data_IF_243450123824
#
_entry.id   IF_243450123824
#
_cell.length_a   1.000
_cell.length_b   1.000
_cell.length_c   1.000
_cell.angle_alpha   90.00
_cell.angle_beta   90.00
_cell.angle_gamma   90.00
#
_symmetry.space_group_name_H-M   'P 1'
#
loop_
_entity.id
_entity.type
_entity.pdbx_description
1 polymer ?
#
# COMPACT_ATOMS: atom_id res chain seq x y z
N UNK A 1 4.59 127.56 -76.34
CA UNK A 1 3.65 128.25 -76.73
C UNK A 1 2.41 127.28 -75.89
N UNK A 2 1.75 127.68 -74.92
CA UNK A 2 0.56 127.76 -74.19
C UNK A 2 -0.50 128.66 -74.23
N UNK A 3 -1.19 128.54 -75.42
CA UNK A 3 -2.09 129.72 -76.24
C UNK A 3 -2.86 129.00 -76.82
N UNK A 4 -3.48 127.97 -76.71
CA UNK A 4 -4.24 127.22 -77.18
C UNK A 4 -4.98 126.46 -76.09
N UNK A 5 -6.95 126.43 -75.78
CA UNK A 5 -7.14 125.86 -75.30
C UNK A 5 -7.53 124.00 -75.75
N UNK A 6 -7.51 123.41 -75.04
CA UNK A 6 -7.94 121.86 -75.49
C UNK A 6 -8.69 121.91 -75.60
N UNK A 7 -9.32 121.24 -77.22
CA UNK A 7 -10.02 120.72 -77.42
C UNK A 7 -10.81 119.76 -77.04
N UNK A 8 -12.83 119.51 -76.65
CA UNK A 8 -13.02 118.46 -76.42
C UNK A 8 -12.95 116.95 -76.01
N UNK A 9 -12.54 116.66 -77.48
CA UNK A 9 -11.53 115.64 -78.07
C UNK A 9 -10.21 114.99 -77.49
N UNK A 10 -9.30 116.33 -76.98
CA UNK A 10 -8.44 116.42 -76.29
C UNK A 10 -8.79 115.90 -74.45
N UNK A 11 -9.02 116.05 -74.52
CA UNK A 11 -10.01 115.79 -72.65
C UNK A 11 -10.59 114.94 -72.69
N UNK A 12 -11.19 114.15 -73.35
CA UNK A 12 -11.74 113.20 -73.58
C UNK A 12 -11.25 111.89 -73.77
N UNK A 13 -9.71 112.28 -75.05
CA UNK A 13 -9.05 111.05 -75.10
C UNK A 13 -8.15 110.96 -73.79
N UNK A 14 -7.77 112.30 -72.64
CA UNK A 14 -7.04 112.26 -71.47
C UNK A 14 -7.93 111.53 -70.66
N UNK A 15 -9.22 111.88 -70.77
CA UNK A 15 -10.58 111.17 -69.76
C UNK A 15 -10.33 109.49 -69.73
N UNK A 16 -10.26 108.94 -71.00
CA UNK A 16 -10.48 107.98 -71.56
C UNK A 16 -9.20 106.75 -71.35
N UNK A 17 -8.01 108.03 -71.24
CA UNK A 17 -6.82 107.10 -70.95
C UNK A 17 -6.34 106.67 -69.72
N UNK A 18 -6.74 107.61 -68.83
CA UNK A 18 -7.30 108.15 -67.07
C UNK A 18 -8.08 106.68 -66.78
N UNK A 19 -8.90 106.57 -67.23
CA UNK A 19 -10.34 105.96 -66.93
C UNK A 19 -9.46 104.25 -67.42
N UNK A 20 -8.72 104.10 -68.34
CA UNK A 20 -8.29 102.79 -68.96
C UNK A 20 -7.05 102.66 -68.46
N UNK A 21 -6.51 103.12 -67.57
CA UNK A 21 -5.00 102.71 -67.20
C UNK A 21 -5.45 102.39 -65.54
N UNK A 22 -6.52 102.94 -65.25
CA UNK A 22 -6.72 102.22 -63.81
C UNK A 22 -7.96 101.11 -63.75
N UNK A 23 -7.65 100.09 -64.34
CA UNK A 23 -8.96 98.88 -64.22
C UNK A 23 -7.60 98.24 -63.05
N UNK A 24 -8.52 98.22 -61.77
CA UNK A 24 -7.80 97.65 -60.67
C UNK A 24 -8.16 96.25 -60.77
N UNK A 25 -7.20 95.44 -61.06
CA UNK A 25 -6.99 93.84 -61.06
C UNK A 25 -7.22 93.26 -59.88
N UNK A 26 -7.94 91.81 -59.46
CA UNK A 26 -7.96 90.93 -58.20
C UNK A 26 -6.32 90.30 -58.50
N UNK A 27 -5.55 90.12 -57.00
CA UNK A 27 -4.17 89.76 -56.91
C UNK A 27 -4.73 88.18 -56.79
N UNK A 28 -3.58 87.43 -57.49
CA UNK A 28 -3.88 85.72 -57.38
C UNK A 28 -2.06 85.35 -56.81
N UNK A 29 -2.45 84.07 -56.82
CA UNK A 29 -0.73 83.79 -56.31
C UNK A 29 0.36 83.96 -56.88
N UNK A 30 0.44 84.38 -58.32
CA UNK A 30 1.37 84.85 -59.24
C UNK A 30 1.35 86.57 -59.38
N UNK A 31 0.05 87.19 -59.20
CA UNK A 31 0.30 88.53 -59.68
C UNK A 31 -0.51 89.75 -58.22
N UNK A 32 0.44 90.50 -58.07
CA UNK A 32 -0.18 91.65 -57.07
C UNK A 32 -1.24 91.75 -58.10
N UNK A 33 -2.27 92.65 -57.13
CA UNK A 33 -3.68 93.09 -57.54
C UNK A 33 -4.46 93.70 -55.83
N UNK A 34 -5.51 94.05 -56.76
CA UNK A 34 -6.66 93.99 -54.98
C UNK A 34 -7.16 92.75 -54.33
N UNK A 35 -7.40 92.83 -53.27
CA UNK A 35 -8.11 91.21 -52.01
C UNK A 35 -8.88 91.67 -51.19
N UNK A 36 -9.96 91.29 -51.19
CA UNK A 36 -10.67 90.81 -50.38
C UNK A 36 -10.94 90.19 -48.83
N UNK A 37 -10.65 90.95 -47.87
CA UNK A 37 -9.64 90.01 -47.31
C UNK A 37 -11.39 89.62 -45.99
N UNK A 38 -11.66 87.99 -45.38
CA UNK A 38 -12.29 87.02 -44.97
C UNK A 38 -11.52 86.97 -43.84
N UNK A 39 -12.63 86.95 -42.61
CA UNK A 39 -12.16 86.98 -41.34
C UNK A 39 -13.23 85.08 -40.83
N UNK A 40 -13.57 84.43 -41.87
CA UNK A 40 -13.83 83.25 -41.32
C UNK A 40 -13.03 82.14 -41.27
N UNK A 41 -13.01 81.88 -40.40
CA UNK A 41 -12.29 80.53 -40.13
C UNK A 41 -12.37 78.99 -40.87
N UNK A 42 -13.57 79.02 -42.06
CA UNK A 42 -13.76 77.73 -42.94
C UNK A 42 -13.96 78.18 -44.25
N UNK A 43 -13.59 79.66 -44.89
CA UNK A 43 -13.93 79.59 -45.79
C UNK A 43 -12.98 78.63 -46.96
N UNK A 44 -13.99 78.77 -47.93
CA UNK A 44 -13.22 77.85 -48.88
C UNK A 44 -13.38 78.40 -50.31
N UNK A 45 -13.43 79.69 -49.78
CA UNK A 45 -13.10 80.84 -51.05
C UNK A 45 -11.67 81.07 -51.60
N UNK A 46 -11.42 81.15 -52.61
CA UNK A 46 -10.40 81.18 -53.22
C UNK A 46 -9.61 82.68 -53.63
N UNK A 47 -10.85 83.72 -53.84
CA UNK A 47 -11.05 84.63 -54.33
C UNK A 47 -10.58 85.65 -52.91
N UNK A 48 -10.78 85.18 -51.66
CA UNK A 48 -10.78 85.89 -50.24
C UNK A 48 -9.09 85.76 -49.99
N UNK A 49 -8.37 86.48 -48.95
CA UNK A 49 -7.29 86.13 -48.37
C UNK A 49 -8.14 86.49 -46.74
N UNK A 50 -7.41 85.45 -46.00
CA UNK A 50 -7.14 85.27 -44.59
C UNK A 50 -7.07 86.51 -43.73
N UNK A 51 -7.38 87.61 -42.56
CA UNK A 51 -7.35 87.78 -42.09
C UNK A 51 -6.21 87.49 -40.75
N UNK A 52 -5.82 88.53 -39.90
CA UNK A 52 -4.65 87.78 -39.10
C UNK A 52 -5.54 87.18 -37.94
N UNK A 53 -6.79 87.72 -37.98
CA UNK A 53 -8.03 87.64 -36.85
C UNK A 53 -8.94 85.73 -37.19
N UNK A 54 -8.65 85.80 -38.23
CA UNK A 54 -9.18 84.41 -38.71
C UNK A 54 -8.01 83.53 -38.73
N UNK A 55 -6.89 83.26 -38.91
CA UNK A 55 -5.58 83.11 -38.67
C UNK A 55 -5.45 82.91 -36.74
N UNK A 56 -5.72 83.82 -36.34
CA UNK A 56 -5.29 83.39 -34.78
C UNK A 56 -6.90 82.67 -34.38
N UNK A 57 -7.86 83.01 -34.85
CA UNK A 57 -8.90 82.08 -33.93
C UNK A 57 -8.86 80.58 -34.68
N UNK A 58 -8.21 80.54 -35.75
CA UNK A 58 -8.05 79.38 -36.39
C UNK A 58 -7.02 78.24 -35.08
N UNK A 59 -6.07 79.16 -34.65
CA UNK A 59 -4.68 78.58 -34.33
C UNK A 59 -5.18 78.31 -32.85
N UNK A 60 -5.79 78.82 -31.99
CA UNK A 60 -6.24 79.18 -30.81
C UNK A 60 -7.58 77.73 -30.69
N UNK A 61 -8.08 77.50 -31.69
CA UNK A 61 -9.24 76.54 -31.85
C UNK A 61 -8.58 75.36 -32.09
N UNK A 62 -7.15 75.19 -33.13
CA UNK A 62 -6.22 74.13 -32.52
C UNK A 62 -5.20 74.19 -31.70
N UNK A 63 -5.27 74.92 -30.79
CA UNK A 63 -4.38 74.68 -29.24
C UNK A 63 -5.22 74.69 -28.27
N UNK A 64 -6.83 74.68 -28.63
CA UNK A 64 -7.72 74.73 -27.77
C UNK A 64 -8.08 73.04 -27.76
N UNK A 65 -8.01 72.10 -28.66
CA UNK A 65 -8.11 70.88 -29.30
C UNK A 65 -7.33 70.15 -28.77
N UNK A 66 -6.59 70.34 -27.82
CA UNK A 66 -5.24 69.30 -27.66
C UNK A 66 -5.06 69.92 -26.36
N UNK A 67 -6.33 69.14 -25.44
CA UNK A 67 -6.60 69.04 -23.69
C UNK A 67 -5.70 67.22 -24.00
N UNK A 68 -4.73 67.18 -23.68
CA UNK A 68 -4.29 65.87 -23.43
C UNK A 68 -4.71 65.84 -21.75
N UNK A 69 -6.08 64.41 -21.69
CA UNK A 69 -6.72 64.32 -20.89
C UNK A 69 -6.21 63.09 -20.70
N UNK A 70 -5.85 62.81 -19.10
CA UNK A 70 -5.04 61.38 -18.70
C UNK A 70 -6.43 60.30 -18.95
N UNK A 71 -5.94 59.28 -20.05
CA UNK A 71 -6.86 58.18 -19.75
C UNK A 71 -7.42 56.96 -18.44
N UNK A 72 -8.88 56.84 -18.48
CA UNK A 72 -9.39 56.16 -17.70
C UNK A 72 -9.90 55.20 -18.15
N UNK A 73 -10.62 54.16 -17.46
CA UNK A 73 -11.20 53.28 -17.21
C UNK A 73 -12.56 53.32 -18.63
N UNK A 74 -12.95 54.85 -18.21
CA UNK A 74 -14.42 54.83 -19.16
C UNK A 74 -14.09 56.19 -19.60
N UNK A 75 -12.82 56.68 -20.26
CA UNK A 75 -12.88 57.69 -21.08
C UNK A 75 -11.44 57.30 -21.47
N UNK A 76 -11.20 57.92 -23.08
CA UNK A 76 -10.19 57.79 -23.96
C UNK A 76 -8.92 58.81 -23.24
N UNK A 77 -7.97 58.82 -23.33
CA UNK A 77 -7.17 59.82 -23.02
C UNK A 77 -5.41 59.82 -23.45
N UNK A 78 -4.41 60.11 -22.79
CA UNK A 78 -3.18 59.85 -23.10
C UNK A 78 -2.13 59.15 -21.51
N UNK A 79 -1.67 57.75 -21.70
CA UNK A 79 -1.18 56.97 -20.45
C UNK A 79 0.33 56.77 -20.62
N UNK A 80 0.66 57.02 -19.32
CA UNK A 80 2.36 56.49 -19.29
C UNK A 80 2.11 55.07 -19.12
N UNK A 81 3.71 54.94 -20.00
CA UNK A 81 3.67 53.19 -19.78
C UNK A 81 4.52 52.92 -18.88
N UNK A 82 4.98 51.80 -18.03
CA UNK A 82 5.55 50.94 -17.18
C UNK A 82 5.95 49.74 -17.68
N UNK A 83 7.27 49.26 -17.35
CA UNK A 83 7.42 47.68 -17.58
C UNK A 83 7.76 46.91 -15.99
N UNK A 84 6.94 47.64 -15.04
CA UNK A 84 7.35 46.82 -13.95
C UNK A 84 6.27 45.80 -13.82
N UNK A 85 6.49 44.91 -13.54
CA UNK A 85 5.85 43.43 -12.98
C UNK A 85 4.82 43.43 -11.78
N UNK A 86 5.44 44.65 -10.99
CA UNK A 86 4.53 44.66 -9.44
C UNK A 86 4.37 46.12 -8.90
N UNK A 87 4.03 47.25 -10.29
CA UNK A 87 3.76 48.13 -10.29
C UNK A 87 2.13 48.04 -9.08
N UNK A 88 2.18 49.67 -8.17
CA UNK A 88 1.33 49.31 -7.34
C UNK A 88 0.23 51.05 -8.39
N UNK A 89 0.84 51.22 -9.12
CA UNK A 89 0.33 52.84 -9.53
C UNK A 89 -1.19 52.08 -10.81
N UNK A 90 -2.24 52.95 -10.12
CA UNK A 90 -3.61 52.43 -10.83
C UNK A 90 -3.08 54.23 -12.23
N UNK A 91 -2.71 54.65 -12.47
CA UNK A 91 -2.23 55.86 -13.44
C UNK A 91 -1.23 55.70 -14.52
N UNK A 92 -0.83 53.97 -14.91
CA UNK A 92 0.16 53.66 -15.60
C UNK A 92 -0.38 52.69 -16.18
N UNK A 93 -0.29 52.49 -17.31
CA UNK A 93 -0.41 51.01 -18.19
C UNK A 93 1.03 50.33 -18.40
N UNK A 94 0.40 48.90 -18.05
CA UNK A 94 1.75 48.08 -18.14
C UNK A 94 1.63 47.84 -19.71
N UNK A 95 2.87 47.75 -20.05
CA UNK A 95 3.56 47.69 -21.36
C UNK A 95 3.87 45.87 -21.85
N UNK A 96 3.80 45.85 -23.29
CA UNK A 96 3.91 44.29 -23.39
C UNK A 96 5.18 43.53 -22.77
N UNK A 97 6.14 44.16 -22.47
CA UNK A 97 7.35 43.83 -21.72
C UNK A 97 6.57 43.23 -20.11
N UNK A 98 5.92 44.06 -19.40
CA UNK A 98 5.95 43.60 -18.32
C UNK A 98 4.52 42.62 -18.01
N UNK A 99 3.72 42.98 -19.53
CA UNK A 99 2.94 41.38 -19.35
C UNK A 99 3.36 40.61 -20.14
N UNK A 100 4.64 40.31 -20.22
CA UNK A 100 5.57 38.99 -21.34
C UNK A 100 6.05 38.62 -20.03
N UNK A 101 6.78 39.57 -19.07
CA UNK A 101 7.82 39.06 -17.47
C UNK A 101 6.70 38.38 -17.01
N UNK A 102 5.56 38.95 -16.95
CA UNK A 102 4.50 38.31 -15.57
C UNK A 102 4.08 36.90 -16.34
N UNK A 103 3.85 36.78 -17.22
CA UNK A 103 3.53 35.18 -18.25
C UNK A 103 4.75 34.48 -18.10
N UNK A 104 5.56 34.81 -18.73
CA UNK A 104 6.79 33.65 -18.27
C UNK A 104 7.27 33.62 -16.86
N UNK A 105 7.07 34.18 -15.97
CA UNK A 105 6.81 33.74 -14.34
C UNK A 105 6.21 32.80 -14.09
N UNK A 106 4.43 33.37 -14.83
CA UNK A 106 3.84 32.40 -14.18
C UNK A 106 3.78 30.89 -14.63
N UNK A 107 4.44 31.34 -16.26
CA UNK A 107 4.77 29.72 -16.70
C UNK A 107 5.74 28.63 -16.12
N UNK A 108 7.01 29.51 -15.53
CA UNK A 108 7.82 29.25 -14.68
C UNK A 108 7.65 28.63 -13.27
N UNK A 109 6.40 29.08 -12.61
CA UNK A 109 6.11 28.43 -11.11
C UNK A 109 5.90 26.93 -10.99
N UNK A 110 5.40 26.21 -11.82
CA UNK A 110 5.36 24.99 -12.06
C UNK A 110 6.06 24.11 -13.41
N UNK A 111 7.37 24.07 -12.85
CA UNK A 111 8.03 23.12 -13.73
C UNK A 111 7.75 21.83 -14.19
N UNK A 112 7.22 21.23 -15.88
CA UNK A 112 7.32 19.78 -16.17
C UNK A 112 7.92 18.97 -15.63
N UNK A 113 9.36 19.49 -14.81
CA UNK A 113 10.47 18.67 -14.56
C UNK A 113 10.30 18.49 -13.22
N UNK A 114 9.12 19.35 -12.36
CA UNK A 114 9.08 18.53 -11.40
C UNK A 114 8.34 17.91 -11.00
N UNK A 115 8.83 16.55 -9.93
CA UNK A 115 7.86 15.42 -9.77
C UNK A 115 7.86 14.97 -8.58
N UNK A 116 6.20 14.62 -8.74
CA UNK A 116 5.62 13.97 -7.15
C UNK A 116 5.98 12.62 -7.18
N UNK A 117 6.97 12.03 -6.28
CA UNK A 117 7.16 10.17 -6.20
C UNK A 117 8.07 10.05 -7.55
N UNK A 118 8.75 10.68 -8.51
CA UNK A 118 9.13 10.09 -9.58
C UNK A 118 8.55 10.67 -11.13
N UNK A 119 6.94 11.16 -11.09
CA UNK A 119 6.02 11.61 -11.80
C UNK A 119 6.03 12.68 -12.31
N UNK A 120 6.05 13.20 -13.45
CA UNK A 120 6.17 14.50 -13.46
C UNK A 120 4.32 15.53 -13.22
N UNK A 121 5.01 16.65 -12.95
CA UNK A 121 3.35 17.43 -13.26
C UNK A 121 3.16 17.58 -14.42
N UNK A 122 2.77 17.03 -15.28
CA UNK A 122 2.48 17.44 -16.58
C UNK A 122 0.57 17.52 -17.27
N UNK A 123 0.24 16.32 -16.28
CA UNK A 123 -1.28 15.84 -15.97
C UNK A 123 -1.51 15.24 -14.46
N UNK A 124 -2.87 15.08 -14.42
CA UNK A 124 -3.23 14.13 -13.51
C UNK A 124 -2.32 13.04 -12.68
N UNK A 125 -2.36 13.39 -11.64
CA UNK A 125 -1.26 12.14 -10.92
C UNK A 125 -2.06 11.03 -10.13
N UNK A 126 -2.07 10.08 -10.79
CA UNK A 126 -2.78 8.83 -9.89
C UNK A 126 -1.50 8.16 -9.10
N UNK A 127 -1.57 8.38 -7.80
CA UNK A 127 -0.52 7.60 -6.55
C UNK A 127 -1.51 6.29 -6.35
N UNK A 128 -0.34 5.63 -6.82
CA UNK A 128 -0.45 4.11 -5.90
C UNK A 128 0.06 3.71 -4.40
N UNK A 129 -0.36 2.98 -3.85
CA UNK A 129 -0.03 2.70 -2.20
C UNK A 129 2.05 2.65 -2.58
N UNK A 130 1.96 1.85 -3.13
CA UNK A 130 3.95 1.23 -3.28
C UNK A 130 4.40 3.01 -3.58
N UNK A 131 3.85 4.04 -4.55
CA UNK A 131 3.94 5.55 -4.79
C UNK A 131 4.92 6.15 -3.57
N UNK A 132 3.44 5.68 -1.90
CA UNK A 132 3.77 6.47 -0.68
C UNK A 132 4.33 5.42 -0.14
N UNK A 133 5.00 4.07 0.10
CA UNK A 133 5.71 3.67 0.32
C UNK A 133 4.54 2.63 1.50
N UNK A 134 3.43 2.55 1.18
CA UNK A 134 2.42 1.51 2.01
C UNK A 134 1.81 0.23 1.19
N UNK A 135 1.36 -0.12 1.80
CA UNK A 135 0.72 -1.46 1.13
C UNK A 135 -0.46 -1.38 0.38
N UNK A 136 -1.46 -1.99 -0.34
CA UNK A 136 -2.65 -2.20 -0.57
C UNK A 136 -3.80 -2.45 0.23
N UNK A 137 -4.53 -1.97 0.61
CA UNK A 137 -5.78 -2.59 1.78
C UNK A 137 -7.15 -2.50 1.83
N UNK A 138 -7.64 -3.16 2.04
CA UNK A 138 -9.06 -3.12 2.50
C UNK A 138 -9.63 -3.59 2.64
N UNK A 139 -10.66 -3.06 3.76
CA UNK A 139 -11.41 -4.05 4.84
C UNK A 139 -12.69 -4.85 4.59
N UNK A 140 -12.89 -6.21 4.55
CA UNK A 140 -14.27 -6.84 4.46
C UNK A 140 -14.56 -8.03 5.37
N UNK A 141 -16.03 -8.70 5.10
CA UNK A 141 -16.28 -9.53 5.87
C UNK A 141 -16.52 -11.14 4.96
N UNK A 142 -16.06 -11.85 6.14
CA UNK A 142 -16.70 -13.45 5.51
C UNK A 142 -18.32 -13.69 5.80
N UNK A 143 -19.50 -13.38 4.53
CA UNK A 143 -20.40 -14.05 5.30
C UNK A 143 -20.98 -15.32 4.63
N UNK A 144 -20.95 -16.12 5.61
CA UNK A 144 -21.36 -17.40 5.43
C UNK A 144 -21.33 -18.57 6.33
N UNK A 145 -20.24 -18.03 7.46
CA UNK A 145 -19.28 -19.21 8.04
C UNK A 145 -18.59 -19.80 7.62
N UNK A 146 -18.08 -20.80 8.56
CA UNK A 146 -16.74 -21.50 8.16
C UNK A 146 -17.07 -22.43 6.78
N UNK A 147 -16.17 -22.03 5.92
CA UNK A 147 -16.11 -22.90 4.19
C UNK A 147 -14.94 -21.68 3.61
N UNK A 148 -15.53 -22.35 2.02
CA UNK A 148 -14.50 -21.60 1.00
C UNK A 148 -15.24 -20.76 0.35
N UNK A 149 -14.13 -19.63 -0.57
CA UNK A 149 -14.40 -18.06 -0.45
C UNK A 149 -13.34 -17.73 -2.14
N UNK A 150 -13.78 -17.56 -2.64
CA UNK A 150 -13.09 -16.87 -4.15
C UNK A 150 -12.41 -15.81 -3.39
N UNK A 151 -11.74 -15.46 -3.14
CA UNK A 151 -10.64 -14.30 -2.51
C UNK A 151 -9.99 -13.93 -3.55
N UNK A 152 -9.66 -13.82 -4.86
CA UNK A 152 -8.76 -13.41 -5.73
C UNK A 152 -9.10 -13.52 -6.84
N UNK A 153 -8.84 -12.67 -8.12
CA UNK A 153 -8.48 -13.34 -9.30
C UNK A 153 -6.69 -12.52 -9.34
N UNK A 154 -5.65 -13.35 -9.86
CA UNK A 154 -4.13 -12.90 -9.79
C UNK A 154 -4.10 -12.83 -11.40
N UNK A 155 -3.21 -11.74 -11.83
CA UNK A 155 -2.50 -12.29 -13.48
C UNK A 155 -0.41 -12.45 -13.16
N UNK A 156 -0.38 -13.65 -13.08
CA UNK A 156 0.96 -13.36 -12.77
C UNK A 156 2.16 -14.49 -13.74
N UNK A 157 2.44 -13.82 -15.09
CA UNK A 157 3.43 -14.39 -15.73
C UNK A 157 4.59 -14.67 -15.06
N UNK A 158 5.17 -16.21 -15.87
CA UNK A 158 5.97 -16.95 -15.73
C UNK A 158 7.17 -16.49 -15.50
N UNK A 159 7.45 -15.09 -15.40
CA UNK A 159 8.70 -14.30 -15.68
C UNK A 159 8.78 -13.64 -14.02
N UNK A 160 8.96 -14.18 -13.09
CA UNK A 160 9.27 -13.78 -11.54
C UNK A 160 8.10 -12.97 -10.66
N UNK A 161 6.70 -13.59 -10.87
CA UNK A 161 5.87 -12.77 -10.55
C UNK A 161 5.69 -13.05 -8.90
N UNK A 162 5.49 -12.46 -7.77
CA UNK A 162 5.21 -12.42 -6.98
C UNK A 162 3.98 -11.59 -6.22
N UNK A 163 2.94 -12.67 -5.42
CA UNK A 163 1.64 -12.16 -4.63
C UNK A 163 1.57 -12.45 -3.53
N UNK A 164 1.84 -11.26 -2.45
CA UNK A 164 1.63 -11.36 -1.24
C UNK A 164 -0.16 -11.37 -0.54
N UNK A 165 -0.57 -11.86 0.60
CA UNK A 165 -2.06 -11.44 0.73
C UNK A 165 -2.27 -11.72 2.14
N UNK A 166 -2.08 -11.03 2.81
CA UNK A 166 -2.22 -11.25 4.26
C UNK A 166 -4.01 -10.33 4.86
N UNK A 167 -4.49 -11.38 5.40
CA UNK A 167 -5.84 -11.39 6.57
C UNK A 167 -4.90 -10.86 7.46
N UNK A 168 -5.59 -10.42 8.38
CA UNK A 168 -5.81 -9.25 10.05
C UNK A 168 -7.11 -9.17 10.45
N UNK A 169 -7.07 -9.82 11.50
CA UNK A 169 -8.11 -9.41 12.79
C UNK A 169 -9.23 -10.61 12.22
N UNK A 170 -10.10 -10.41 12.87
CA UNK A 170 -11.70 -11.50 12.88
C UNK A 170 -12.62 -10.50 14.29
N UNK A 171 -13.85 -10.59 14.54
CA UNK A 171 -14.66 -10.49 15.10
C UNK A 171 -15.51 -11.76 15.56
N UNK A 172 -15.92 -11.56 16.84
CA UNK A 172 -17.13 -12.56 17.33
C UNK A 172 -16.65 -13.65 18.56
N UNK A 173 -14.96 -13.02 18.99
CA UNK A 173 -14.54 -13.58 20.34
C UNK A 173 -14.16 -12.71 21.91
N UNK A 174 -14.25 -13.49 22.53
CA UNK A 174 -14.17 -13.36 23.86
C UNK A 174 -12.87 -12.68 24.68
N UNK A 175 -12.56 -11.33 24.89
CA UNK A 175 -11.36 -10.86 25.57
C UNK A 175 -10.31 -11.99 26.25
N UNK A 176 -9.18 -12.05 26.28
CA UNK A 176 -7.92 -12.85 26.88
C UNK A 176 -7.50 -14.02 26.34
N UNK A 177 -7.99 -14.49 24.99
CA UNK A 177 -7.76 -15.35 23.97
C UNK A 177 -6.55 -14.89 22.68
N UNK A 178 -5.18 -14.60 23.35
CA UNK A 178 -4.69 -13.45 22.00
C UNK A 178 -4.06 -14.48 20.56
N UNK A 179 -4.25 -16.13 21.21
CA UNK A 179 -4.48 -17.01 19.77
C UNK A 179 -5.38 -16.48 18.48
N UNK A 180 -6.47 -15.66 19.24
CA UNK A 180 -7.83 -15.42 18.42
C UNK A 180 -7.36 -13.80 17.34
N UNK A 181 -6.40 -13.23 17.55
CA UNK A 181 -5.73 -11.98 16.99
C UNK A 181 -5.57 -12.64 15.51
N UNK A 182 -6.16 -12.95 14.82
CA UNK A 182 -5.85 -13.42 13.72
C UNK A 182 -5.12 -13.14 12.80
N UNK A 183 -4.26 -13.45 12.23
CA UNK A 183 -3.12 -13.16 10.86
C UNK A 183 -2.80 -14.29 9.72
N UNK A 184 -2.95 -14.27 9.33
CA UNK A 184 -2.58 -14.92 7.73
C UNK A 184 -2.06 -14.54 6.71
N UNK A 185 -0.71 -15.56 6.36
CA UNK A 185 -0.02 -14.99 5.44
C UNK A 185 0.01 -15.69 3.87
N UNK A 186 -0.43 -15.17 3.05
CA UNK A 186 -0.62 -16.00 1.87
C UNK A 186 0.60 -15.64 0.89
N UNK A 187 1.47 -16.52 0.09
CA UNK A 187 2.06 -15.59 -0.81
C UNK A 187 2.25 -16.56 -2.17
N UNK A 188 2.37 -16.70 -2.94
CA UNK A 188 2.54 -17.05 -4.11
C UNK A 188 3.29 -16.38 -5.25
N UNK A 189 3.69 -17.74 -5.91
CA UNK A 189 5.05 -17.80 -6.52
C UNK A 189 4.84 -18.16 -8.18
N UNK A 190 5.05 -17.45 -9.20
CA UNK A 190 5.07 -18.02 -10.76
C UNK A 190 5.93 -18.60 -10.75
N UNK A 191 6.15 -20.39 -11.54
CA UNK A 191 6.89 -20.80 -11.71
C UNK A 191 7.73 -20.57 -12.93
N UNK A 192 8.92 -20.58 -13.37
CA UNK A 192 10.05 -20.33 -14.60
C UNK A 192 9.09 -20.87 -16.01
N UNK A 193 7.94 -21.12 -16.04
CA UNK A 193 7.37 -21.24 -17.51
C UNK A 193 8.02 -23.17 -17.82
N UNK A 194 8.49 -24.11 -17.10
CA UNK A 194 8.65 -25.25 -17.71
C UNK A 194 9.51 -25.59 -15.60
N UNK A 195 8.30 -26.46 -14.64
CA UNK A 195 6.36 -26.41 -15.67
C UNK A 195 6.02 -25.49 -15.33
N UNK A 196 5.19 -24.29 -16.14
CA UNK A 196 4.29 -23.53 -16.30
C UNK A 196 3.36 -24.07 -15.03
N UNK A 197 2.85 -22.68 -14.48
CA UNK A 197 2.14 -22.40 -13.38
C UNK A 197 2.45 -21.63 -11.66
N UNK A 198 1.67 -21.66 -10.88
CA UNK A 198 2.04 -21.13 -9.26
C UNK A 198 2.42 -21.86 -8.32
N UNK A 199 2.99 -21.38 -8.01
CA UNK A 199 3.44 -22.11 -6.47
C UNK A 199 2.95 -21.51 -5.42
N UNK A 200 2.22 -21.97 -4.33
CA UNK A 200 1.84 -21.34 -2.86
C UNK A 200 1.94 -21.82 -1.78
N UNK A 201 2.16 -20.69 -0.57
CA UNK A 201 2.04 -21.14 0.36
C UNK A 201 1.19 -20.16 1.58
N UNK A 202 0.64 -20.96 2.42
CA UNK A 202 0.56 -20.03 3.67
C UNK A 202 0.83 -20.11 4.84
N UNK A 203 0.72 -19.16 5.36
CA UNK A 203 1.48 -18.90 7.18
C UNK A 203 0.64 -18.53 7.74
N UNK A 204 0.08 -19.84 8.46
CA UNK A 204 -1.27 -19.12 9.65
C UNK A 204 0.06 -19.00 10.87
N UNK A 205 -0.19 -17.30 11.41
CA UNK A 205 0.30 -17.43 12.76
C UNK A 205 -0.06 -16.79 14.22
N UNK A 206 -1.67 -17.64 13.69
CA UNK A 206 -2.70 -17.61 14.87
C UNK A 206 -3.78 -19.12 14.34
N UNK A 207 -4.45 -18.89 15.59
CA UNK A 207 -5.49 -20.41 15.32
C UNK A 207 -6.63 -20.07 14.40
N UNK A 208 -6.91 -18.33 14.19
CA UNK A 208 -8.02 -18.15 13.30
C UNK A 208 -7.31 -17.05 12.05
N UNK A 209 -8.33 -17.01 11.08
CA UNK A 209 -7.84 -16.61 9.96
C UNK A 209 -7.93 -17.46 8.57
N UNK A 210 -7.02 -17.68 7.42
CA UNK A 210 -6.89 -18.36 6.02
C UNK A 210 -7.09 -19.42 7.37
N UNK A 211 -8.12 -20.71 6.67
CA UNK A 211 -6.98 -22.14 7.34
C UNK A 211 -6.45 -22.98 6.37
N UNK A 212 -6.99 -22.60 5.01
CA UNK A 212 -6.66 -23.49 4.03
C UNK A 212 -6.47 -22.58 2.79
N UNK A 213 -5.82 -22.93 1.20
CA UNK A 213 -6.44 -22.53 0.16
C UNK A 213 -5.65 -23.50 -0.80
N UNK A 214 -6.69 -22.63 -2.12
CA UNK A 214 -6.49 -23.45 -3.11
C UNK A 214 -5.97 -22.80 -4.09
N UNK A 215 -6.09 -23.06 -5.89
CA UNK A 215 -5.92 -22.33 -6.91
C UNK A 215 -6.62 -22.95 -7.97
N UNK A 216 -7.30 -22.30 -9.09
CA UNK A 216 -7.31 -22.61 -10.61
C UNK A 216 -6.60 -21.56 -11.66
N UNK A 217 -6.47 -22.10 -12.60
CA UNK A 217 -5.74 -21.57 -13.70
C UNK A 217 -7.09 -21.11 -14.54
N UNK A 218 -7.44 -19.86 -15.03
CA UNK A 218 -8.77 -19.93 -15.42
C UNK A 218 -8.39 -19.42 -17.00
N UNK A 219 -7.11 -18.85 -17.50
CA UNK A 219 -6.54 -18.48 -18.63
C UNK A 219 -5.24 -18.30 -18.79
N UNK A 220 -4.40 -18.75 -19.27
CA UNK A 220 -3.41 -18.20 -19.60
C UNK A 220 -2.56 -17.95 -17.92
N UNK A 221 -1.91 -16.79 -17.97
CA UNK A 221 -1.21 -16.53 -16.68
C UNK A 221 -2.28 -15.88 -15.59
N UNK A 222 -3.39 -16.39 -15.44
CA UNK A 222 -4.37 -16.24 -14.75
C UNK A 222 -5.10 -17.32 -13.80
N UNK A 223 -5.14 -16.60 -12.83
CA UNK A 223 -5.50 -17.93 -12.00
C UNK A 223 -6.85 -17.41 -10.70
N UNK A 224 -7.80 -18.07 -10.32
CA UNK A 224 -8.76 -17.84 -9.64
C UNK A 224 -7.91 -18.32 -7.86
N UNK A 225 -8.27 -17.57 -6.60
CA UNK A 225 -7.40 -18.34 -5.35
C UNK A 225 -8.86 -18.27 -4.89
N UNK A 226 -8.59 -19.52 -4.43
CA UNK A 226 -9.68 -20.02 -3.02
C UNK A 226 -9.02 -19.41 -1.61
N UNK A 227 -9.75 -19.19 -0.78
CA UNK A 227 -9.41 -19.64 1.05
C UNK A 227 -9.95 -20.19 1.62
N UNK A 228 -10.01 -21.03 2.21
CA UNK A 228 -10.65 -21.61 3.32
C UNK A 228 -10.33 -20.68 4.90
N UNK A 229 -11.58 -20.13 5.46
CA UNK A 229 -11.66 -19.64 6.65
C UNK A 229 -12.83 -19.83 7.69
N UNK A 230 -12.65 -20.14 9.11
CA UNK A 230 -13.15 -20.22 10.01
C UNK A 230 -14.21 -18.98 9.77
N UNK A 231 -14.67 -19.90 11.38
CA UNK A 231 -15.97 -18.88 12.17
C UNK A 231 -15.52 -16.95 12.29
N UNK A 232 -16.13 -16.20 12.24
CA UNK A 232 -15.68 -15.00 12.86
C UNK A 232 -14.37 -14.30 12.17
N UNK A 233 -14.56 -13.84 11.29
CA UNK A 233 -13.62 -13.55 9.57
C UNK A 233 -15.06 -12.42 9.47
N UNK A 234 -15.23 -11.06 10.34
CA UNK A 234 -16.03 -10.45 10.17
C UNK A 234 -15.40 -8.77 10.20
N UNK A 235 -14.98 -8.47 9.43
CA UNK A 235 -14.52 -7.31 9.73
C UNK A 235 -12.71 -6.87 9.42
N UNK A 236 -12.07 -8.22 8.66
CA UNK A 236 -11.08 -8.14 8.38
C UNK A 236 -10.22 -6.72 7.83
N UNK A 237 -8.86 -6.95 8.11
CA UNK A 237 -7.92 -6.16 7.09
C UNK A 237 -7.55 -7.51 6.12
N UNK A 238 -7.79 -6.88 4.67
CA UNK A 238 -6.82 -7.72 3.81
C UNK A 238 -5.89 -6.54 3.19
N UNK A 239 -4.55 -7.13 3.27
CA UNK A 239 -3.33 -5.86 2.55
C UNK A 239 -3.07 -7.08 1.47
N UNK A 240 -2.37 -6.43 0.48
CA UNK A 240 -1.62 -6.91 -0.48
C UNK A 240 -0.61 -6.54 -1.32
N UNK A 241 0.80 -7.15 -1.55
CA UNK A 241 1.14 -6.80 -2.66
C UNK A 241 1.88 -7.31 -3.73
N UNK A 242 2.34 -7.09 -5.04
CA UNK A 242 2.78 -7.86 -6.05
C UNK A 242 3.75 -7.27 -6.78
N UNK A 243 5.06 -7.89 -7.53
CA UNK A 243 5.66 -7.65 -8.64
C UNK A 243 5.14 -6.84 -9.53
N UNK A 244 5.95 -5.98 -10.23
CA UNK A 244 5.38 -4.95 -11.43
C UNK A 244 4.67 -5.46 -12.29
N UNK A 245 4.88 -7.30 -12.90
CA UNK A 245 4.58 -7.55 -13.94
C UNK A 245 3.23 -8.45 -13.48
N UNK A 246 2.90 -8.79 -12.22
CA UNK A 246 1.31 -8.68 -11.84
C UNK A 246 0.60 -8.34 -11.86
N UNK A 247 -0.76 -8.83 -11.42
CA UNK A 247 -1.71 -7.55 -10.89
C UNK A 247 -3.18 -8.77 -9.90
N UNK A 248 -3.33 -7.84 -9.23
CA UNK A 248 -4.44 -8.49 -8.31
C UNK A 248 -5.74 -8.10 -7.70
N UNK A 249 -6.73 -8.73 -8.08
CA UNK A 249 -8.21 -8.08 -7.68
C UNK A 249 -8.90 -8.63 -6.73
N UNK A 250 -8.91 -7.98 -5.57
CA UNK A 250 -9.42 -8.90 -4.60
C UNK A 250 -11.22 -8.58 -4.38
N UNK A 251 -11.62 -9.63 -3.91
CA UNK A 251 -13.46 -9.53 -4.54
C UNK A 251 -13.79 -9.37 -2.54
N UNK A 252 -14.06 -8.20 -2.56
CA UNK A 252 -14.62 -7.93 -1.33
C UNK A 252 -16.04 -8.25 -1.17
N UNK A 253 -16.85 -9.26 -1.85
CA UNK A 253 -17.83 -10.04 -1.51
C UNK A 253 -17.50 -11.76 -2.54
N UNK A 254 -16.94 -12.02 -2.14
CA UNK A 254 -16.48 -13.51 -2.04
C UNK A 254 -17.57 -14.44 -2.69
N UNK A 255 -17.75 -15.18 -3.29
CA UNK A 255 -18.30 -15.91 -3.25
C UNK A 255 -18.12 -16.60 -2.22
N UNK A 256 -18.96 -17.24 -1.64
CA UNK A 256 -18.99 -18.41 -0.62
C UNK A 256 -19.85 -19.82 -0.52
N UNK A 257 -18.94 -21.19 -0.40
CA UNK A 257 -19.15 -22.52 -0.40
C UNK A 257 -18.57 -23.15 1.00
N UNK A 258 -20.02 -24.34 1.43
CA UNK A 258 -19.42 -24.79 2.80
C UNK A 258 -18.45 -25.94 2.18
N UNK A 259 -18.34 -26.37 1.19
CA UNK A 259 -17.60 -27.46 0.78
C UNK A 259 -16.27 -26.47 -0.04
N UNK A 260 -14.88 -27.67 -0.33
CA UNK A 260 -13.93 -26.95 -0.70
C UNK A 260 -14.61 -27.27 -2.86
N UNK A 261 -14.54 -26.53 -4.01
CA UNK A 261 -14.70 -26.61 -5.17
C UNK A 261 -13.86 -27.58 -5.92
N UNK A 262 -14.65 -28.10 -6.48
CA UNK A 262 -13.65 -29.14 -7.46
C UNK A 262 -12.73 -28.80 -8.36
N UNK A 263 -11.82 -29.20 -8.85
CA UNK A 263 -10.86 -28.88 -10.07
C UNK A 263 -10.08 -28.23 -8.96
N UNK A 264 -9.67 -27.21 -8.14
CA UNK A 264 -8.54 -26.65 -7.57
C UNK A 264 -7.54 -27.26 -7.17
N UNK A 265 -6.16 -26.82 -7.77
CA UNK A 265 -4.90 -27.50 -7.15
C UNK A 265 -4.76 -26.40 -5.99
N UNK A 266 -4.57 -27.44 -4.96
CA UNK A 266 -4.37 -27.53 -3.39
C UNK A 266 -2.27 -26.60 -3.27
N UNK A 267 -2.70 -25.50 -2.13
CA UNK A 267 -1.30 -25.35 -1.68
C UNK A 267 -0.89 -25.93 -0.50
N UNK A 268 0.14 -25.25 -0.29
CA UNK A 268 1.12 -26.21 1.32
C UNK A 268 0.30 -25.03 2.09
N UNK A 269 0.33 -25.54 3.28
CA UNK A 269 -0.03 -24.56 4.84
C UNK A 269 0.74 -24.89 5.88
N UNK A 270 1.86 -23.96 6.28
CA UNK A 270 2.77 -23.93 7.02
C UNK A 270 2.06 -23.26 8.42
N UNK A 271 2.10 -23.85 9.77
CA UNK A 271 1.63 -23.61 10.85
C UNK A 271 2.18 -22.78 11.66
N UNK A 272 2.70 -21.72 12.22
CA UNK A 272 3.55 -21.28 12.95
C UNK A 272 3.17 -21.09 14.32
N UNK A 273 1.61 -21.68 14.54
CA UNK A 273 1.76 -21.49 15.83
C UNK A 273 1.08 -23.26 15.90
N UNK A 274 2.60 -23.47 16.93
CA UNK A 274 2.17 -25.33 16.96
C UNK A 274 1.76 -25.09 18.33
N UNK A 275 0.18 -25.58 19.14
CA UNK A 275 -0.09 -25.39 20.08
C UNK A 275 0.70 -26.19 20.41
N UNK A 276 1.86 -26.14 22.31
CA UNK A 276 2.50 -26.87 22.49
C UNK A 276 2.47 -28.72 22.67
N UNK A 277 1.31 -28.87 23.05
CA UNK A 277 0.50 -30.00 22.47
C UNK A 277 0.97 -31.08 21.15
N UNK A 278 1.14 -30.23 20.15
CA UNK A 278 1.62 -31.12 18.90
C UNK A 278 3.17 -31.78 19.56
N UNK A 279 3.90 -30.78 20.07
CA UNK A 279 5.31 -31.27 20.40
C UNK A 279 5.24 -32.50 21.64
N UNK A 280 4.20 -31.70 22.28
CA UNK A 280 3.96 -33.54 23.51
C UNK A 280 2.50 -33.84 23.71
N UNK A 281 1.89 -34.68 23.34
CA UNK A 281 0.46 -34.49 23.31
C UNK A 281 0.34 -34.72 24.75
N UNK A 282 -1.15 -34.41 25.22
CA UNK A 282 -1.96 -34.78 26.62
C UNK A 282 -1.69 -36.31 26.77
N UNK A 283 -1.56 -36.78 28.46
CA UNK A 283 -1.13 -37.93 28.23
C UNK A 283 -0.27 -38.42 28.29
N UNK A 284 1.27 -37.94 27.58
CA UNK A 284 2.63 -38.55 27.71
C UNK A 284 3.14 -38.01 28.98
N UNK A 285 3.79 -39.30 29.70
CA UNK A 285 4.19 -38.92 30.84
C UNK A 285 5.42 -38.38 31.17
N UNK A 286 5.46 -36.84 31.42
CA UNK A 286 6.56 -36.24 31.35
C UNK A 286 8.08 -36.58 33.25
N UNK A 287 8.78 -36.93 33.00
CA UNK A 287 9.62 -36.93 33.86
C UNK A 287 9.95 -35.72 34.59
N UNK A 288 9.75 -35.37 35.71
CA UNK A 288 9.56 -33.61 36.30
C UNK A 288 10.73 -33.89 37.55
N UNK A 289 11.77 -33.14 37.39
CA UNK A 289 13.14 -32.92 38.44
C UNK A 289 12.86 -32.35 39.99
N UNK A 290 11.65 -32.16 40.18
CA UNK A 290 11.38 -31.15 41.70
C UNK A 290 9.71 -31.67 41.88
N UNK A 291 9.83 -31.54 43.33
CA UNK A 291 8.35 -32.07 43.72
C UNK A 291 7.57 -31.15 43.84
N UNK A 292 7.81 -29.66 43.16
CA UNK A 292 7.17 -29.29 43.09
C UNK A 292 6.11 -28.92 41.40
N UNK A 293 4.84 -29.47 41.29
CA UNK A 293 4.23 -29.70 40.35
C UNK A 293 3.67 -28.31 39.32
N UNK A 294 4.48 -27.78 37.88
CA UNK A 294 3.98 -26.64 37.46
C UNK A 294 2.16 -26.73 37.32
N UNK A 295 1.83 -25.50 37.27
CA UNK A 295 0.32 -25.48 37.16
C UNK A 295 0.32 -26.16 36.04
N UNK A 296 -1.34 -26.20 35.59
CA UNK A 296 -1.40 -26.90 34.48
C UNK A 296 -1.40 -28.66 34.36
N UNK A 297 -0.37 -29.29 34.82
CA UNK A 297 -0.27 -30.53 35.59
C UNK A 297 -0.48 -31.19 36.58
N UNK A 298 -0.34 -32.70 36.68
CA UNK A 298 -0.61 -33.48 37.70
C UNK A 298 0.59 -34.86 38.07
N UNK A 299 0.67 -35.06 39.05
CA UNK A 299 1.45 -36.03 39.44
C UNK A 299 0.59 -37.55 38.40
N UNK A 300 1.41 -38.40 38.69
CA UNK A 300 0.79 -39.52 37.90
C UNK A 300 0.94 -40.74 38.68
N UNK A 301 -0.65 -40.81 39.74
CA UNK A 301 -0.45 -41.35 41.43
C UNK A 301 -1.60 -42.31 41.11
N UNK A 302 -2.27 -42.50 40.15
CA UNK A 302 -3.07 -43.99 40.30
C UNK A 302 -4.57 -43.52 39.78
N UNK A 303 -4.58 -41.76 40.04
CA UNK A 303 -6.41 -41.26 40.25
C UNK A 303 -7.40 -40.90 38.91
N UNK A 304 -8.26 -41.04 39.58
CA UNK A 304 -8.96 -40.73 38.22
C UNK A 304 -9.30 -39.20 37.77
N UNK A 305 -9.89 -39.14 36.80
CA UNK A 305 -10.19 -37.33 35.87
C UNK A 305 -11.51 -37.54 35.76
N UNK A 306 -12.47 -36.49 35.32
CA UNK A 306 -13.25 -35.94 34.40
C UNK A 306 -13.06 -35.87 33.14
N UNK A 307 -13.71 -36.81 32.21
CA UNK A 307 -13.55 -36.88 31.05
C UNK A 307 -14.09 -35.93 29.96
N UNK A 308 -14.82 -35.19 30.60
CA UNK A 308 -15.92 -34.25 29.98
C UNK A 308 -15.14 -32.96 30.03
N UNK A 309 -14.44 -32.69 31.52
CA UNK A 309 -13.30 -31.71 31.40
C UNK A 309 -12.10 -31.62 30.90
N UNK A 310 -11.68 -33.31 30.51
CA UNK A 310 -10.25 -33.25 30.36
C UNK A 310 -10.33 -33.98 28.75
N UNK A 311 -11.46 -33.89 27.70
CA UNK A 311 -11.16 -34.67 26.49
C UNK A 311 -10.14 -35.14 25.93
N UNK A 312 -8.95 -34.43 25.57
CA UNK A 312 -7.50 -34.76 25.18
C UNK A 312 -6.36 -35.62 25.95
N UNK A 313 -6.89 -35.74 27.43
CA UNK A 313 -6.54 -36.05 28.61
C UNK A 313 -6.74 -38.20 28.31
N UNK A 314 -8.83 -37.91 28.03
CA UNK A 314 -9.59 -38.77 28.01
C UNK A 314 -9.45 -39.51 26.86
N UNK A 315 -8.22 -39.21 25.83
CA UNK A 315 -8.36 -39.86 24.45
C UNK A 315 -6.81 -41.03 24.63
N UNK A 316 -6.25 -40.34 25.37
CA UNK A 316 -5.08 -41.20 26.22
C UNK A 316 -5.22 -42.06 27.16
N UNK A 317 -6.04 -41.57 28.23
CA UNK A 317 -6.69 -42.69 28.99
C UNK A 317 -7.83 -42.43 29.09
N UNK A 318 -9.13 -43.42 28.17
CA UNK A 318 -10.27 -44.02 28.02
C UNK A 318 -11.18 -44.03 29.12
N UNK A 319 -9.81 -45.04 30.18
CA UNK A 319 -10.69 -45.38 31.42
C UNK A 319 -10.81 -44.08 32.41
N UNK A 320 -10.56 -43.13 32.23
CA UNK A 320 -10.52 -41.99 32.75
C UNK A 320 -9.98 -41.92 34.08
N UNK A 321 -9.09 -43.08 34.24
CA UNK A 321 -7.83 -43.37 35.53
C UNK A 321 -6.36 -42.89 34.91
N UNK A 322 -5.43 -42.14 35.15
CA UNK A 322 -4.00 -41.63 35.20
C UNK A 322 -3.49 -43.22 35.50
N UNK A 323 -2.59 -43.53 35.12
CA UNK A 323 -1.46 -44.63 35.77
C UNK A 323 -0.73 -44.46 37.17
N UNK A 324 -0.56 -44.95 37.82
CA UNK A 324 0.52 -44.53 39.23
C UNK A 324 1.96 -45.26 38.46
N UNK A 325 2.29 -44.07 38.35
CA UNK A 325 3.91 -44.44 37.88
C UNK A 325 4.90 -43.97 38.78
N UNK A 326 4.83 -43.97 40.32
CA UNK A 326 5.51 -44.12 41.70
C UNK A 326 5.87 -45.44 41.30
N UNK A 327 8.00 -45.46 41.37
CA UNK A 327 8.37 -46.73 41.49
C UNK A 327 8.29 -47.84 39.74
N UNK A 328 8.09 -47.11 38.85
CA UNK A 328 8.00 -47.87 37.50
C UNK A 328 8.69 -46.89 36.39
N UNK A 329 9.54 -48.11 35.77
CA UNK A 329 9.82 -47.45 34.47
C UNK A 329 9.43 -48.33 33.53
N UNK A 330 9.41 -46.97 32.58
CA UNK A 330 8.54 -47.15 31.20
C UNK A 330 9.80 -47.54 30.40
N UNK A 331 8.64 -49.12 29.59
CA UNK A 331 9.35 -49.96 28.57
C UNK A 331 8.51 -50.00 27.75
N UNK A 332 8.95 -49.60 26.61
CA UNK A 332 8.36 -49.96 25.10
C UNK A 332 7.83 -50.97 24.73
N UNK A 333 5.87 -50.86 24.48
CA UNK A 333 5.50 -52.30 24.49
C UNK A 333 5.74 -52.84 23.76
N UNK A 334 6.17 -54.13 24.10
CA UNK A 334 6.68 -55.02 22.82
C UNK A 334 5.42 -55.72 21.74
N UNK A 335 6.01 -56.02 20.65
CA UNK A 335 5.29 -56.53 19.58
C UNK A 335 4.19 -57.23 19.75
N UNK A 336 4.02 -58.22 20.65
CA UNK A 336 2.80 -58.86 21.19
C UNK A 336 3.30 -59.47 22.26
N UNK A 337 2.42 -60.09 22.99
CA UNK A 337 2.40 -60.64 24.28
C UNK A 337 2.60 -59.85 25.87
N UNK A 338 2.04 -58.64 25.20
CA UNK A 338 1.25 -57.55 26.58
C UNK A 338 0.51 -56.47 25.78
N UNK A 339 -0.19 -56.11 26.90
CA UNK A 339 -1.39 -55.13 26.80
C UNK A 339 -0.57 -53.20 27.10
N UNK A 340 -1.00 -52.68 26.60
CA UNK A 340 -0.63 -51.14 26.82
C UNK A 340 -0.71 -50.57 28.44
N UNK A 341 -0.11 -50.16 28.86
CA UNK A 341 -0.48 -50.25 30.30
C UNK A 341 -0.11 -51.55 31.28
N UNK A 342 0.58 -52.27 30.75
CA UNK A 342 0.34 -53.71 31.79
C UNK A 342 1.62 -53.79 32.63
N UNK A 343 1.35 -53.91 33.43
CA UNK A 343 2.79 -54.01 34.82
C UNK A 343 3.40 -55.19 34.40
N UNK A 344 4.85 -54.67 34.95
CA UNK A 344 5.69 -56.41 34.59
C UNK A 344 6.63 -56.01 36.00
N UNK A 345 6.56 -57.05 37.04
CA UNK A 345 7.69 -56.71 38.42
C UNK A 345 8.48 -57.27 37.48
N UNK A 346 9.94 -57.01 39.00
CA UNK A 346 11.09 -57.24 38.16
C UNK A 346 11.29 -58.72 38.52
N UNK A 347 12.63 -59.11 37.15
CA UNK A 347 12.88 -60.31 37.33
C UNK A 347 14.22 -60.69 36.94
N UNK A 348 15.29 -61.73 37.89
CA UNK A 348 16.52 -62.12 37.74
C UNK A 348 16.20 -62.89 36.86
N UNK A 349 17.35 -62.85 35.71
CA UNK A 349 17.61 -63.59 34.46
C UNK A 349 17.60 -65.07 34.85
N UNK A 350 17.27 -65.94 34.76
CA UNK A 350 17.82 -67.43 34.61
C UNK A 350 19.17 -67.93 34.32
N UNK A 351 19.96 -67.76 35.46
CA UNK A 351 21.30 -68.18 35.36
C UNK A 351 21.52 -69.33 36.48
N UNK A 352 22.79 -69.72 36.54
CA UNK A 352 23.89 -70.71 37.05
C UNK A 352 24.83 -70.19 37.46
N UNK A 353 25.47 -71.11 38.26
CA UNK A 353 26.94 -71.22 39.15
C UNK A 353 27.21 -72.08 39.08
N UNK A 354 28.86 -71.92 38.34
CA UNK A 354 29.76 -73.43 38.38
C UNK A 354 29.74 -73.25 40.13
N UNK A 355 29.63 -74.22 41.06
CA UNK A 355 30.23 -74.47 42.53
C UNK A 355 31.17 -75.95 42.36
N UNK A 356 32.16 -75.66 43.35
CA UNK A 356 32.59 -77.26 43.89
C UNK A 356 33.02 -77.18 45.35
N UNK A 357 33.28 -78.60 45.81
CA UNK A 357 33.25 -78.48 46.96
C UNK A 357 34.65 -79.05 47.33
N UNK A 358 36.10 -78.78 48.20
CA UNK A 358 36.70 -79.45 48.45
C UNK A 358 36.78 -81.06 49.52
N UNK A 359 37.78 -81.80 47.91
CA UNK A 359 37.73 -82.67 49.08
C UNK A 359 38.22 -82.75 50.69
N UNK A 360 37.72 -83.52 51.64
CA UNK A 360 37.62 -83.69 53.00
C UNK A 360 38.58 -84.77 53.43
N UNK A 361 39.28 -85.45 54.08
CA UNK A 361 39.91 -86.69 54.57
C UNK A 361 39.36 -86.52 55.78
N UNK A 362 38.70 -87.70 56.36
CA UNK A 362 38.00 -87.61 57.36
C UNK A 362 38.82 -88.46 58.81
N UNK A 363 39.50 -88.78 58.32
CA UNK A 363 41.22 -89.11 58.65
C UNK A 363 40.76 -90.85 59.26
N UNK A 364 41.62 -91.59 60.02
CA UNK A 364 41.75 -92.83 60.59
C UNK A 364 41.22 -92.94 61.72
N UNK A 365 40.09 -94.21 61.65
CA UNK A 365 39.66 -94.40 63.75
C UNK A 365 40.43 -95.56 64.02
N UNK A 366 40.20 -95.93 64.98
CA UNK A 366 40.46 -96.80 65.69
C UNK A 366 39.18 -97.61 66.34
N UNK A 367 39.07 -98.58 66.89
CA UNK A 367 38.55 -99.27 67.51
C UNK A 367 38.32 -99.43 68.85
N UNK A 368 37.15 -99.90 69.68
CA UNK A 368 37.53 -99.71 70.80
C UNK A 368 37.84 -101.06 71.13
N UNK A 369 39.10 -101.68 72.50
CA UNK A 369 39.61 -102.51 72.84
C UNK A 369 38.33 -103.69 73.00
N UNK A 370 38.69 -105.27 72.92
CA UNK A 370 38.05 -106.02 73.49
C UNK A 370 38.82 -107.13 74.26
N UNK A 371 38.51 -107.38 75.19
CA UNK A 371 39.67 -108.38 76.67
C UNK A 371 38.22 -109.51 76.20
N UNK A 372 38.64 -110.55 76.34
CA UNK A 372 37.40 -111.71 76.07
C UNK A 372 38.01 -111.89 77.92
N UNK A 373 38.83 -111.52 78.93
CA UNK A 373 38.44 -111.75 80.06
C UNK A 373 39.03 -113.30 80.50
N UNK A 374 39.02 -113.93 81.81
CA UNK A 374 39.00 -115.47 82.28
C UNK A 374 37.95 -115.94 82.10
N UNK A 375 37.35 -116.90 81.38
CA UNK A 375 36.24 -118.21 81.31
C UNK A 375 36.65 -119.29 82.21
N UNK A 376 35.20 -119.69 83.23
CA UNK A 376 35.11 -120.54 83.95
C UNK A 376 34.15 -121.54 83.80
N UNK A 377 34.16 -123.09 83.72
CA UNK A 377 33.46 -123.86 83.34
C UNK A 377 32.74 -124.47 85.03
N UNK A 378 31.10 -125.10 84.63
CA UNK A 378 30.50 -125.64 85.79
C UNK A 378 30.84 -127.18 85.78
N UNK A 379 30.49 -128.13 87.30
CA UNK A 379 30.82 -129.33 87.37
C UNK A 379 29.78 -129.57 88.16
N UNK A 380 28.71 -130.22 87.64
CA UNK A 380 28.03 -131.81 88.57
C UNK A 380 26.90 -132.35 87.83
N UNK A 381 26.96 -133.33 88.15
CA UNK A 381 25.95 -134.20 88.33
C UNK A 381 25.68 -135.13 89.41
N UNK A 382 24.67 -135.45 89.30
CA UNK A 382 24.15 -136.52 90.38
C UNK A 382 23.95 -135.87 91.87
#
# INVERSE_FOLDING_TARGET
>A
SESLAATPKAVKAAYELANGKYTAQDATTAQKGIVQLSSATNSTSEMLAATPKSVKAAYDLANGKYTAQDATKAQKGIVQLSSATNSASETLAATPKAVKAANDNANGRVPSARKVNGKALSADITLTPKDIGTLNSTTMSFSGGAGWFKLATVTMPQASSVVSITLIGGAGFNVGSPQQAGISELVLRAGNGNPKGITGALWQRTSTGFTNFAWVNTSGDTYDIYVAIGNYATGVNIQWDYTSNASVTIHTSPAYSANKPEGLTDGTVYSLYTPSEQFYPPGAPIPWPSDTVPSGYALMQGQTFDKSAYPKLATAYPSGVIPDMRGWTIKGKPASGRAVLSQEQDGIKSHTHSASASSTDLGTKTTSSFDYGTKSTNNTGA
#
